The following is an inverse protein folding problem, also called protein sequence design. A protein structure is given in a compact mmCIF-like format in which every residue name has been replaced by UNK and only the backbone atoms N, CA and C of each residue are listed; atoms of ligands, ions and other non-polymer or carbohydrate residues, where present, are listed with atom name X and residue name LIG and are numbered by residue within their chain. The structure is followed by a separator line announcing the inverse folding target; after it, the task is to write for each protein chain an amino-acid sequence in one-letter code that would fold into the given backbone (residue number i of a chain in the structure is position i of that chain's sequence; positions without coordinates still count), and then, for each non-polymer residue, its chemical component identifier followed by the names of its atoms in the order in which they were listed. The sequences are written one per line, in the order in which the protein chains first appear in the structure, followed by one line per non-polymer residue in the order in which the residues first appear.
data_IF_492856990286
#
_entry.id   IF_492856990286
#
_cell.length_a   1.000
_cell.length_b   1.000
_cell.length_c   1.000
_cell.angle_alpha   90.00
_cell.angle_beta   90.00
_cell.angle_gamma   90.00
#
_symmetry.space_group_name_H-M   'P 1'
#
loop_
_entity.id
_entity.type
_entity.pdbx_description
1 polymer ?
#
# COMPACT_ATOMS: atom_id res chain seq x y z
N UNK A 1 -32.57 -1.91 -34.10
CA UNK A 1 -31.18 -1.41 -33.26
C UNK A 1 -31.28 -0.79 -32.08
N UNK A 2 -31.71 -1.51 -30.78
CA UNK A 2 -32.11 -0.80 -29.33
C UNK A 2 -30.71 -0.43 -28.48
N UNK A 3 -30.37 1.19 -28.01
CA UNK A 3 -29.05 1.25 -27.56
C UNK A 3 -29.19 0.46 -26.40
N UNK A 4 -28.12 -0.30 -26.02
CA UNK A 4 -28.11 -0.55 -24.59
C UNK A 4 -27.61 1.02 -24.41
N UNK A 5 -28.85 1.11 -22.80
CA UNK A 5 -28.26 2.14 -21.58
C UNK A 5 -27.22 1.74 -20.85
N UNK A 6 -26.32 1.83 -20.96
CA UNK A 6 -24.87 1.95 -19.81
C UNK A 6 -25.69 2.15 -18.53
N UNK A 7 -25.65 0.94 -17.62
CA UNK A 7 -26.00 1.15 -16.06
C UNK A 7 -25.17 1.92 -15.89
N UNK A 8 -25.68 3.49 -14.93
CA UNK A 8 -24.76 4.09 -14.38
C UNK A 8 -24.68 3.54 -13.24
N UNK A 9 -23.36 2.59 -12.88
CA UNK A 9 -23.09 1.71 -11.62
C UNK A 9 -23.37 3.15 -10.75
N UNK A 10 -24.04 3.51 -9.58
CA UNK A 10 -23.69 4.63 -8.72
C UNK A 10 -23.31 3.30 -7.38
N UNK A 11 -21.67 4.48 -7.49
CA UNK A 11 -21.19 3.70 -6.17
C UNK A 11 -22.13 4.19 -5.18
N UNK A 12 -22.36 3.42 -4.07
CA UNK A 12 -23.06 3.91 -2.46
C UNK A 12 -21.81 4.37 -1.86
N UNK A 13 -21.66 5.53 -1.68
CA UNK A 13 -21.10 6.57 -0.90
C UNK A 13 -20.90 5.88 0.77
N UNK A 14 -19.95 5.10 1.17
CA UNK A 14 -19.95 4.83 2.47
C UNK A 14 -20.29 5.85 3.41
N UNK A 15 -21.39 5.56 4.38
CA UNK A 15 -21.67 6.68 5.15
C UNK A 15 -21.42 6.31 6.62
N UNK A 16 -20.54 5.06 7.05
CA UNK A 16 -20.27 4.78 8.44
C UNK A 16 -19.05 3.97 8.04
N UNK A 17 -17.77 4.36 9.00
CA UNK A 17 -16.30 4.19 9.58
C UNK A 17 -16.37 3.62 10.81
N UNK A 18 -15.50 2.78 10.57
CA UNK A 18 -15.62 2.78 12.41
C UNK A 18 -15.40 3.07 13.40
N UNK A 19 -14.87 4.50 13.22
CA UNK A 19 -14.58 5.52 14.27
C UNK A 19 -15.56 6.07 14.57
N UNK A 20 -16.78 5.93 13.88
CA UNK A 20 -18.35 6.72 14.50
C UNK A 20 -19.09 5.08 14.69
N UNK A 21 -18.52 4.13 15.25
CA UNK A 21 -19.24 3.05 16.22
C UNK A 21 -19.51 3.30 17.39
N UNK A 22 -18.92 5.13 17.88
CA UNK A 22 -19.66 5.44 19.15
C UNK A 22 -21.02 6.33 19.49
N UNK A 23 -21.35 6.71 17.77
CA UNK A 23 -22.53 7.39 17.60
C UNK A 23 -23.66 6.34 17.30
N UNK A 24 -23.77 5.18 17.08
CA UNK A 24 -24.08 4.02 16.42
C UNK A 24 -24.31 3.08 17.38
N UNK A 25 -24.01 3.65 18.81
CA UNK A 25 -23.93 2.21 19.90
C UNK A 25 -25.50 2.04 20.12
N UNK A 26 -25.85 0.80 19.93
CA UNK A 26 -27.07 -0.09 20.05
C UNK A 26 -27.94 -0.04 18.75
N UNK A 27 -27.44 0.62 18.20
CA UNK A 27 -27.97 0.55 16.83
C UNK A 27 -27.46 0.04 15.43
N UNK A 28 -28.46 -0.11 14.53
CA UNK A 28 -28.26 -1.22 13.58
C UNK A 28 -27.68 -0.62 12.28
N UNK A 29 -26.25 -0.84 11.54
CA UNK A 29 -25.95 -0.28 11.05
C UNK A 29 -26.19 -1.54 9.02
N UNK A 30 -25.45 -0.60 8.06
CA UNK A 30 -25.74 -0.98 6.87
C UNK A 30 -24.37 -0.66 6.18
N UNK A 31 -23.71 -1.02 5.73
CA UNK A 31 -22.26 -0.75 5.54
C UNK A 31 -21.32 -1.53 4.81
N UNK A 32 -20.06 -1.34 4.25
CA UNK A 32 -19.35 -1.89 3.38
C UNK A 32 -17.78 -2.12 4.46
N UNK A 33 -17.27 -3.39 4.34
CA UNK A 33 -16.00 -3.33 4.79
C UNK A 33 -14.98 -4.40 4.16
N UNK A 34 -13.58 -4.32 4.39
CA UNK A 34 -12.67 -5.12 4.34
C UNK A 34 -12.99 -6.41 4.96
N UNK A 35 -13.16 -7.82 4.98
CA UNK A 35 -13.04 -8.88 5.84
C UNK A 35 -11.26 -9.21 5.77
N UNK A 36 -10.88 -8.56 6.90
CA UNK A 36 -9.34 -8.89 7.54
C UNK A 36 -9.13 -10.37 7.67
N UNK A 37 -10.31 -11.01 8.80
CA UNK A 37 -9.83 -12.10 9.01
C UNK A 37 -11.63 -13.04 9.43
N UNK A 38 -11.01 -14.02 9.08
CA UNK A 38 -12.67 -15.10 8.71
C UNK A 38 -12.47 -16.49 9.74
N UNK A 39 -12.45 -16.69 11.00
CA UNK A 39 -12.59 -18.27 11.67
C UNK A 39 -13.94 -18.38 12.17
N UNK A 40 -14.17 -19.73 11.92
CA UNK A 40 -15.06 -20.54 12.38
C UNK A 40 -14.97 -21.04 13.60
N UNK A 41 -15.63 -20.50 15.19
CA UNK A 41 -15.39 -20.99 16.03
C UNK A 41 -16.46 -21.59 17.09
N UNK A 42 -16.12 -22.62 18.00
CA UNK A 42 -17.61 -23.42 18.47
C UNK A 42 -18.07 -22.56 19.71
N UNK A 43 -19.18 -22.84 19.65
CA UNK A 43 -20.43 -21.67 20.45
C UNK A 43 -20.02 -22.96 21.67
N UNK A 44 -20.18 -22.42 22.95
CA UNK A 44 -20.35 -23.10 24.53
C UNK A 44 -21.39 -24.21 24.50
N UNK A 45 -22.58 -23.77 24.13
CA UNK A 45 -23.83 -24.77 23.96
C UNK A 45 -23.80 -25.60 22.79
N UNK A 46 -22.56 -25.60 22.40
CA UNK A 46 -22.92 -26.02 20.66
C UNK A 46 -23.25 -25.79 19.63
N UNK A 47 -22.84 -26.24 18.61
CA UNK A 47 -22.97 -25.46 17.12
C UNK A 47 -21.77 -24.56 17.16
N UNK A 48 -21.81 -23.34 15.99
CA UNK A 48 -20.68 -23.30 15.72
C UNK A 48 -21.19 -21.33 15.19
N UNK A 49 -19.86 -20.33 15.02
CA UNK A 49 -20.66 -18.90 14.81
C UNK A 49 -19.03 -18.87 13.99
N UNK A 50 -19.57 -17.36 13.15
CA UNK A 50 -18.05 -16.54 13.03
C UNK A 50 -17.54 -16.00 13.59
N UNK A 51 -16.13 -15.43 14.00
CA UNK A 51 -15.92 -14.29 14.56
C UNK A 51 -14.85 -13.66 13.21
N UNK A 52 -15.36 -12.36 12.82
CA UNK A 52 -14.45 -11.65 11.49
C UNK A 52 -13.62 -10.42 12.29
N UNK A 53 -12.55 -10.14 11.73
CA UNK A 53 -12.26 -8.86 11.89
C UNK A 53 -12.45 -8.16 10.24
N UNK A 54 -13.13 -6.79 10.70
CA UNK A 54 -14.24 -6.09 9.88
C UNK A 54 -12.95 -4.49 9.65
N UNK A 55 -12.81 -4.47 8.56
CA UNK A 55 -11.72 -2.54 8.39
C UNK A 55 -12.02 -2.25 7.49
N UNK A 56 -11.78 -0.62 7.79
CA UNK A 56 -11.52 0.51 6.75
C UNK A 56 -10.70 0.89 7.25
N UNK A 57 -10.48 2.50 6.41
CA UNK A 57 -9.51 3.10 6.49
C UNK A 57 -9.04 3.86 8.17
N UNK A 58 -10.02 3.91 8.16
CA UNK A 58 -10.10 4.23 9.90
C UNK A 58 -10.18 3.29 11.44
N UNK A 59 -9.94 2.24 10.91
CA UNK A 59 -9.48 0.95 11.90
C UNK A 59 -9.63 -0.28 11.80
N UNK A 60 -10.18 -1.24 12.38
CA UNK A 60 -10.94 -2.69 12.91
C UNK A 60 -11.58 -3.21 13.98
N UNK A 61 -12.57 -3.61 13.84
CA UNK A 61 -13.25 -4.09 14.77
C UNK A 61 -13.94 -5.43 14.64
N UNK A 62 -13.96 -6.35 15.98
CA UNK A 62 -14.51 -7.56 15.66
C UNK A 62 -16.15 -7.38 15.59
N UNK A 63 -16.47 -8.57 14.35
CA UNK A 63 -17.91 -9.44 13.90
C UNK A 63 -18.55 -10.08 14.46
N UNK A 64 -19.13 -10.51 15.18
CA UNK A 64 -19.89 -11.71 15.59
C UNK A 64 -20.75 -12.16 14.24
N UNK A 65 -21.14 -13.66 13.91
CA UNK A 65 -22.27 -14.32 12.72
C UNK A 65 -22.74 -15.37 13.80
N UNK A 66 -23.75 -15.19 14.27
CA UNK A 66 -24.16 -16.41 15.26
C UNK A 66 -24.88 -17.88 14.19
N UNK A 67 -25.88 -17.02 12.64
CA UNK A 67 -26.38 -17.70 12.10
C UNK A 67 -26.37 -18.14 10.84
N UNK A 68 -26.70 -18.37 9.73
CA UNK A 68 -26.28 -18.40 8.18
C UNK A 68 -25.65 -18.51 8.00
N UNK A 69 -24.12 -19.11 8.43
CA UNK A 69 -22.69 -18.78 8.68
C UNK A 69 -21.54 -19.78 7.32
N UNK A 70 -22.83 -20.72 6.97
CA UNK A 70 -22.73 -22.08 5.27
C UNK A 70 -22.76 -20.74 4.06
N UNK A 71 -23.32 -20.17 4.12
CA UNK A 71 -23.36 -19.14 3.12
C UNK A 71 -22.60 -18.17 3.08
N UNK A 72 -22.19 -17.46 4.41
CA UNK A 72 -20.96 -16.33 4.42
C UNK A 72 -19.72 -17.34 3.80
N UNK A 73 -19.34 -18.33 4.32
CA UNK A 73 -18.21 -19.34 4.01
C UNK A 73 -18.08 -19.62 2.79
N UNK A 74 -19.06 -19.93 1.51
CA UNK A 74 -18.92 -19.96 0.33
C UNK A 74 -18.47 -19.10 -0.27
N UNK A 75 -18.79 -17.86 -0.26
CA UNK A 75 -18.47 -16.50 -1.30
C UNK A 75 -17.52 -15.67 -0.09
N UNK A 76 -17.64 -15.46 1.46
CA UNK A 76 -16.63 -14.26 1.34
C UNK A 76 -15.51 -15.10 2.32
N UNK A 77 -14.05 -14.76 1.94
CA UNK A 77 -12.60 -14.95 2.24
C UNK A 77 -11.66 -13.57 2.37
N UNK A 78 -10.91 -13.92 3.02
CA UNK A 78 -9.64 -12.63 3.98
C UNK A 78 -9.10 -12.08 2.63
N UNK A 79 -9.72 -10.55 2.51
CA UNK A 79 -9.03 -9.45 1.69
C UNK A 79 -10.33 -8.94 0.80
N UNK A 80 -11.34 -10.08 0.78
CA UNK A 80 -12.75 -9.35 -0.47
C UNK A 80 -13.30 -8.15 0.85
N UNK A 81 -14.01 -7.03 0.02
CA UNK A 81 -15.11 -6.25 0.28
C UNK A 81 -16.37 -6.90 0.74
N UNK A 82 -17.02 -6.91 1.64
CA UNK A 82 -18.27 -7.45 2.58
C UNK A 82 -19.21 -6.11 2.60
N UNK A 83 -20.61 -6.70 2.25
CA UNK A 83 -21.66 -5.59 2.89
C UNK A 83 -22.21 -6.18 3.99
N UNK A 84 -21.81 -5.25 4.95
CA UNK A 84 -22.67 -6.12 6.05
C UNK A 84 -24.12 -5.25 6.45
N UNK A 85 -25.43 -6.01 7.66
CA UNK A 85 -26.32 -5.20 8.36
C UNK A 85 -25.62 -6.59 9.50
N UNK A 86 -25.83 -5.43 10.68
CA UNK A 86 -25.51 -5.69 11.99
C UNK A 86 -25.42 -4.70 12.90
N UNK A 87 -25.90 -4.73 14.13
CA UNK A 87 -25.67 -3.85 15.44
C UNK A 87 -24.13 -3.91 16.10
N UNK A 88 -24.33 -2.52 16.20
CA UNK A 88 -22.69 -2.25 16.99
C UNK A 88 -22.72 -2.26 18.80
N UNK A 89 -22.37 -2.92 19.26
CA UNK A 89 -22.49 -2.85 20.85
C UNK A 89 -20.64 -2.94 21.24
N UNK A 90 -20.85 -2.61 22.79
CA UNK A 90 -19.64 -2.13 23.57
C UNK A 90 -19.83 -3.84 24.58
N UNK A 91 -18.37 -4.54 24.50
CA UNK A 91 -18.10 -5.66 25.18
C UNK A 91 -16.55 -5.14 25.54
N UNK A 92 -16.23 -5.39 26.99
CA UNK A 92 -15.00 -5.16 27.38
C UNK A 92 -14.31 -3.89 27.29
N UNK A 93 -15.39 -2.74 27.29
CA UNK A 93 -14.50 -1.73 25.99
C UNK A 93 -14.46 -1.27 25.36
N UNK A 94 -14.73 -2.38 24.36
CA UNK A 94 -14.68 -2.42 22.66
C UNK A 94 -15.58 -2.61 22.01
N UNK A 95 -15.70 -1.57 20.90
CA UNK A 95 -16.91 -1.75 20.23
C UNK A 95 -16.73 -2.97 19.22
N UNK A 96 -17.61 -3.45 18.82
CA UNK A 96 -18.09 -4.71 18.26
C UNK A 96 -19.88 -4.72 17.57
N UNK A 97 -19.47 -5.46 16.42
CA UNK A 97 -20.84 -5.93 15.17
C UNK A 97 -21.17 -6.83 15.90
N UNK A 98 -22.46 -7.07 15.80
CA UNK A 98 -23.57 -8.57 16.01
C UNK A 98 -23.98 -8.74 14.38
N UNK A 99 -23.40 -9.36 13.21
CA UNK A 99 -23.76 -9.57 12.41
C UNK A 99 -25.16 -10.17 11.79
N UNK A 100 -26.53 -10.04 11.07
CA UNK A 100 -27.54 -10.33 10.77
C UNK A 100 -27.19 -10.80 9.22
N UNK A 101 -26.73 -9.77 8.59
CA UNK A 101 -26.49 -10.48 7.40
C UNK A 101 -25.13 -9.95 6.62
N UNK A 102 -24.42 -10.80 5.84
CA UNK A 102 -23.24 -10.63 5.37
C UNK A 102 -23.31 -11.25 4.24
N UNK A 103 -22.85 -10.50 2.95
CA UNK A 103 -22.45 -10.16 2.03
C UNK A 103 -21.36 -10.27 0.68
N UNK A 104 -20.79 -11.09 -0.35
CA UNK A 104 -19.72 -10.27 -0.94
C UNK A 104 -20.11 -9.12 -1.93
N UNK A 105 -19.57 -8.07 -1.67
CA UNK A 105 -19.39 -6.52 -2.56
C UNK A 105 -18.79 -6.91 -3.50
N UNK A 106 -19.27 -6.43 -4.71
CA UNK A 106 -18.44 -5.98 -5.97
C UNK A 106 -17.33 -5.25 -5.90
N UNK A 107 -16.48 -4.84 -6.41
CA UNK A 107 -15.65 -3.78 -6.57
C UNK A 107 -15.91 -2.64 -6.50
N UNK A 108 -17.01 -2.85 -7.91
CA UNK A 108 -17.71 -1.46 -8.29
C UNK A 108 -18.48 -0.87 -7.39
N UNK A 109 -19.07 -1.42 -6.21
CA UNK A 109 -20.06 -0.62 -5.24
C UNK A 109 -19.39 -0.29 -4.64
N UNK A 110 -17.48 -0.35 -4.06
CA UNK A 110 -16.87 0.21 -2.83
C UNK A 110 -16.07 1.59 -3.90
N UNK A 111 -15.64 2.21 -2.65
CA UNK A 111 -14.38 3.24 -3.02
C UNK A 111 -13.17 2.66 -2.45
N UNK A 112 -12.04 1.59 -3.20
CA UNK A 112 -10.73 1.57 -2.18
C UNK A 112 -10.78 2.44 -1.18
N UNK A 113 -10.50 3.80 -1.95
CA UNK A 113 -9.82 4.87 -0.52
C UNK A 113 -10.54 4.71 0.92
N UNK A 114 -11.59 4.11 1.04
CA UNK A 114 -12.37 3.83 1.88
C UNK A 114 -11.92 3.12 3.00
N UNK A 115 -11.29 1.73 2.61
CA UNK A 115 -10.73 0.94 3.09
C UNK A 115 -9.31 1.10 3.38
N UNK A 116 -8.57 1.73 3.04
CA UNK A 116 -7.27 1.52 3.29
C UNK A 116 -6.79 2.93 3.14
N UNK A 117 -5.81 3.14 4.69
CA UNK A 117 -4.94 4.02 5.04
C UNK A 117 -4.42 4.75 3.89
N UNK A 118 -4.59 6.51 3.60
CA UNK A 118 -3.63 6.72 2.80
C UNK A 118 -2.92 7.78 3.86
N UNK A 119 -1.75 8.55 2.38
CA UNK A 119 -1.22 9.60 2.90
C UNK A 119 -1.94 10.52 3.18
N UNK A 120 -1.71 11.63 4.36
CA UNK A 120 -1.90 12.60 4.53
C UNK A 120 -1.60 14.00 3.85
N UNK A 121 -0.67 14.26 2.84
CA UNK A 121 0.28 14.68 1.98
C UNK A 121 -0.92 14.58 0.85
N UNK A 122 -0.58 15.83 -0.36
CA UNK A 122 -1.37 15.67 -1.54
C UNK A 122 -0.34 15.28 -2.22
N UNK A 123 -0.35 13.74 -3.17
CA UNK A 123 0.21 12.96 -3.60
C UNK A 123 1.39 13.77 -5.00
N UNK A 124 0.41 14.74 -5.82
CA UNK A 124 0.86 15.09 -6.75
C UNK A 124 1.71 16.43 -6.65
N UNK A 125 1.37 17.36 -4.94
CA UNK A 125 2.48 17.99 -4.95
C UNK A 125 3.79 17.47 -4.32
N UNK A 126 3.76 16.02 -3.67
CA UNK A 126 5.17 15.92 -2.97
C UNK A 126 5.83 14.75 -4.64
N UNK A 127 5.02 14.55 -5.61
CA UNK A 127 5.15 13.92 -6.73
C UNK A 127 6.12 15.21 -7.60
N UNK A 128 5.69 16.77 -7.58
CA UNK A 128 6.21 17.61 -8.41
C UNK A 128 7.61 17.87 -7.39
N UNK A 129 7.84 17.79 -6.29
CA UNK A 129 8.97 18.30 -5.32
C UNK A 129 10.04 17.29 -5.37
N UNK A 130 9.88 15.78 -5.45
CA UNK A 130 10.40 15.06 -6.23
C UNK A 130 10.99 15.03 -7.36
N UNK A 131 10.30 15.21 -8.53
CA UNK A 131 10.68 15.44 -9.37
C UNK A 131 11.31 16.87 -9.75
N UNK A 132 11.52 17.69 -8.74
CA UNK A 132 12.34 19.06 -8.91
C UNK A 132 13.53 18.67 -8.30
N UNK A 133 13.70 18.21 -7.36
CA UNK A 133 14.96 17.54 -7.10
C UNK A 133 15.78 16.94 -8.03
N UNK A 134 15.20 15.99 -8.72
CA UNK A 134 15.84 15.00 -9.78
C UNK A 134 16.30 15.89 -10.72
N UNK A 135 15.67 16.67 -11.36
CA UNK A 135 15.60 17.99 -12.34
C UNK A 135 16.86 18.54 -12.37
N UNK A 136 17.35 18.75 -10.89
CA UNK A 136 17.94 20.20 -10.42
C UNK A 136 19.79 19.43 -10.69
N UNK A 137 19.48 18.29 -10.58
CA UNK A 137 20.73 17.02 -11.16
C UNK A 137 21.50 17.69 -11.68
N UNK A 138 23.25 17.59 -11.78
CA UNK A 138 24.24 18.03 -12.56
C UNK A 138 24.67 17.36 -13.46
N UNK A 139 24.54 15.90 -12.69
CA UNK A 139 24.66 14.61 -13.64
C UNK A 139 23.61 14.77 -14.78
N UNK A 140 23.95 15.02 -15.68
CA UNK A 140 22.86 14.53 -17.13
C UNK A 140 22.07 12.91 -17.04
N UNK A 141 23.43 12.08 -16.80
CA UNK A 141 22.85 10.38 -16.77
C UNK A 141 21.89 10.21 -16.14
N UNK A 142 22.83 10.69 -14.83
CA UNK A 142 21.70 9.93 -13.68
C UNK A 142 20.30 10.66 -13.64
N UNK A 143 20.13 11.94 -14.27
CA UNK A 143 19.28 13.11 -13.95
C UNK A 143 18.07 11.70 -15.16
N UNK A 144 18.45 11.45 -16.44
CA UNK A 144 18.09 10.64 -17.39
C UNK A 144 17.30 9.02 -17.11
N UNK A 145 18.24 8.22 -16.20
CA UNK A 145 18.13 7.35 -15.73
C UNK A 145 16.82 7.64 -14.69
N UNK A 146 16.73 7.95 -13.80
CA UNK A 146 15.68 8.15 -12.73
C UNK A 146 14.35 8.55 -13.69
N UNK A 147 14.45 9.58 -14.47
CA UNK A 147 13.09 9.66 -14.79
C UNK A 147 12.90 8.86 -16.10
N UNK A 148 13.80 8.33 -16.36
CA UNK A 148 13.63 6.72 -17.58
C UNK A 148 12.40 5.78 -16.38
N UNK A 149 12.30 5.67 -14.98
CA UNK A 149 11.67 5.28 -14.33
C UNK A 149 10.32 5.79 -13.54
N UNK A 150 10.38 7.25 -13.57
CA UNK A 150 9.44 8.39 -12.64
C UNK A 150 8.03 8.50 -14.25
N UNK A 151 8.76 8.70 -15.22
CA UNK A 151 8.12 8.80 -16.94
C UNK A 151 7.65 7.43 -17.41
N UNK A 152 7.76 6.36 -16.72
CA UNK A 152 7.27 4.78 -17.21
C UNK A 152 5.63 5.02 -16.98
N UNK A 153 5.23 4.67 -18.22
CA UNK A 153 3.55 4.53 -17.91
C UNK A 153 2.72 3.58 -16.88
N UNK A 154 4.01 2.26 -16.24
CA UNK A 154 3.72 1.82 -15.47
C UNK A 154 4.05 1.70 -14.06
N UNK A 155 5.59 2.43 -13.75
CA UNK A 155 6.10 2.37 -13.25
C UNK A 155 5.50 3.66 -11.91
N UNK A 156 5.26 4.94 -12.79
CA UNK A 156 5.08 6.37 -12.28
C UNK A 156 4.16 6.35 -11.73
N UNK A 157 2.60 6.18 -12.18
CA UNK A 157 1.95 5.79 -11.49
C UNK A 157 1.63 4.86 -10.20
N UNK A 158 2.02 3.82 -10.42
CA UNK A 158 2.23 2.82 -9.21
C UNK A 158 3.06 2.81 -7.94
N UNK A 159 4.36 3.94 -8.20
CA UNK A 159 5.39 4.42 -7.22
C UNK A 159 3.89 5.79 -6.46
N UNK A 160 3.48 6.41 -7.12
CA UNK A 160 2.37 7.23 -6.54
C UNK A 160 1.62 7.20 -5.78
N UNK A 161 0.95 5.70 -6.24
CA UNK A 161 -0.42 4.68 -5.14
C UNK A 161 0.14 3.50 -3.77
N UNK A 162 1.71 3.25 -4.26
CA UNK A 162 1.76 2.46 -3.48
C UNK A 162 2.41 2.26 -1.89
N UNK A 163 2.05 1.15 -0.91
CA UNK A 163 2.72 1.24 0.43
C UNK A 163 3.98 1.27 0.44
N UNK A 164 4.78 1.95 1.33
CA UNK A 164 6.05 1.55 1.55
C UNK A 164 6.39 0.25 2.15
N UNK A 165 5.23 0.01 2.90
CA UNK A 165 5.26 -1.56 3.52
C UNK A 165 3.46 -2.37 3.69
N UNK A 166 3.89 -3.90 4.33
CA UNK A 166 2.67 -4.35 4.56
C UNK A 166 2.20 -3.87 6.07
N UNK A 167 2.80 -3.62 6.70
CA UNK A 167 2.05 -3.49 8.32
C UNK A 167 2.90 -1.91 8.76
N UNK A 168 3.61 -1.68 8.80
CA UNK A 168 4.97 -0.71 9.46
C UNK A 168 5.51 -0.05 8.92
N UNK A 169 5.55 1.10 8.86
CA UNK A 169 6.53 2.36 8.01
C UNK A 169 5.99 2.47 6.82
N UNK A 170 5.31 4.09 6.30
CA UNK A 170 4.23 4.25 5.66
C UNK A 170 3.40 3.02 5.12
N UNK A 171 2.86 2.18 5.61
CA UNK A 171 2.07 1.27 5.25
C UNK A 171 0.43 1.68 4.96
N UNK A 172 0.65 3.01 4.31
CA UNK A 172 -0.60 3.40 3.52
C UNK A 172 -0.70 3.48 2.00
N UNK A 173 -1.63 4.33 1.25
CA UNK A 173 -1.65 4.42 -0.19
C UNK A 173 -0.31 5.68 -0.34
N UNK A 174 0.17 5.89 -1.14
CA UNK A 174 1.43 7.17 -1.43
C UNK A 174 2.36 6.79 -1.00
N UNK A 175 2.25 5.82 0.56
CA UNK A 175 3.16 5.75 1.40
C UNK A 175 5.14 5.75 1.25
N UNK A 176 4.61 4.86 -0.28
CA UNK A 176 6.43 5.06 -0.65
C UNK A 176 6.65 5.84 -1.47
N UNK A 177 5.96 6.96 -2.40
CA UNK A 177 6.72 8.50 -2.48
C UNK A 177 6.86 9.16 -0.73
N UNK A 178 5.76 8.80 -0.12
CA UNK A 178 6.39 10.21 1.37
C UNK A 178 7.45 9.39 1.69
N UNK A 179 7.76 8.29 2.08
CA UNK A 179 8.90 7.52 2.20
C UNK A 179 10.30 8.03 1.60
N UNK A 180 10.33 7.93 -0.02
CA UNK A 180 11.04 8.03 -0.52
C UNK A 180 11.37 9.66 -0.50
N UNK A 181 10.50 10.40 -0.76
CA UNK A 181 10.79 11.83 -0.53
C UNK A 181 11.42 12.73 0.74
N UNK A 182 10.98 11.68 1.89
CA UNK A 182 11.19 12.36 2.65
C UNK A 182 12.93 11.94 3.19
N UNK A 183 13.36 10.47 2.56
CA UNK A 183 14.61 10.19 2.71
C UNK A 183 15.45 11.18 1.59
N UNK A 184 15.13 11.46 0.24
CA UNK A 184 15.69 12.17 -0.30
C UNK A 184 15.77 14.02 0.98
N UNK A 185 14.62 14.52 0.98
CA UNK A 185 15.15 15.55 2.17
C UNK A 185 16.14 15.23 3.60
N UNK A 186 16.21 14.47 3.78
CA UNK A 186 17.32 13.80 4.69
C UNK A 186 18.65 13.40 4.34
N UNK A 187 18.36 12.61 3.19
CA UNK A 187 19.91 12.80 2.37
C UNK A 187 20.46 14.39 1.77
N UNK A 188 19.22 15.01 1.32
CA UNK A 188 20.00 16.33 0.92
C UNK A 188 20.40 16.95 2.13
N UNK A 189 19.83 16.89 3.13
CA UNK A 189 20.31 17.79 4.56
C UNK A 189 21.81 17.77 4.83
N UNK A 190 21.81 16.13 4.86
CA UNK A 190 23.14 15.50 5.19
C UNK A 190 24.48 15.86 4.51
N UNK A 191 24.37 16.15 3.38
CA UNK A 191 25.30 16.26 2.09
C UNK A 191 26.57 17.66 2.24
N UNK A 192 25.83 18.32 3.19
CA UNK A 192 26.69 19.55 3.50
C UNK A 192 27.69 18.88 4.37
N UNK A 193 27.86 18.04 5.19
CA UNK A 193 29.02 17.40 6.66
C UNK A 193 29.96 15.99 5.40
N UNK A 194 29.55 16.31 4.46
CA UNK A 194 30.37 15.19 3.65
C UNK A 194 30.21 15.11 2.10
N UNK A 195 31.22 16.25 1.97
CA UNK A 195 31.64 17.05 0.84
C UNK A 195 32.08 16.11 -0.52
N UNK A 196 32.99 15.06 0.37
CA UNK A 196 33.16 13.63 -0.79
C UNK A 196 31.81 13.00 -1.40
N UNK A 197 30.72 13.29 -0.82
CA UNK A 197 29.77 12.13 -1.32
C UNK A 197 29.25 13.14 -2.84
N UNK A 198 29.17 12.56 -3.79
CA UNK A 198 27.83 12.99 -5.05
C UNK A 198 26.63 13.39 -4.67
N UNK A 199 25.73 14.79 -4.53
CA UNK A 199 24.71 14.63 -4.17
C UNK A 199 23.86 13.62 -5.45
N UNK A 200 23.80 13.95 -6.52
CA UNK A 200 23.42 13.08 -7.63
C UNK A 200 22.90 11.79 -7.71
N UNK A 201 24.36 11.25 -7.25
CA UNK A 201 24.57 9.67 -6.99
C UNK A 201 23.58 9.12 -5.24
N UNK A 202 23.63 9.62 -4.67
CA UNK A 202 22.69 10.15 -3.12
C UNK A 202 21.81 10.58 -3.32
N UNK A 203 20.96 11.21 -4.05
CA UNK A 203 19.44 10.78 -4.56
C UNK A 203 19.21 10.04 -5.07
N UNK A 204 19.85 9.65 -6.50
CA UNK A 204 19.48 8.63 -7.27
C UNK A 204 19.49 7.27 -6.43
N UNK A 205 20.38 6.92 -5.50
CA UNK A 205 20.14 5.62 -4.70
C UNK A 205 18.95 5.78 -3.97
N UNK A 206 18.85 7.20 -2.98
CA UNK A 206 17.30 7.15 -2.72
C UNK A 206 16.25 7.46 -3.06
N UNK A 207 16.31 7.45 -4.37
CA UNK A 207 14.73 7.36 -5.60
C UNK A 207 14.67 6.13 -5.70
N UNK A 208 15.72 4.94 -6.13
CA UNK A 208 15.85 3.71 -6.80
C UNK A 208 15.90 2.61 -5.73
N UNK A 209 16.36 2.89 -4.59
CA UNK A 209 16.30 1.55 -3.86
C UNK A 209 14.95 0.65 -3.80
N UNK A 210 14.09 1.22 -3.34
CA UNK A 210 12.55 0.54 -3.27
C UNK A 210 11.69 0.46 -4.34
N UNK A 211 12.31 0.88 -5.73
CA UNK A 211 11.53 0.83 -6.61
C UNK A 211 10.69 -0.57 -7.05
N UNK A 212 11.42 -1.79 -6.76
CA UNK A 212 10.90 -2.62 -7.06
C UNK A 212 9.86 -3.03 -5.68
N UNK A 213 9.12 -2.41 -4.93
CA UNK A 213 8.06 -2.44 -4.53
C UNK A 213 6.29 -2.18 -5.39
N UNK A 214 6.94 -1.31 -6.31
CA UNK A 214 6.02 -1.52 -6.98
C UNK A 214 5.70 -2.82 -7.71
N UNK A 215 6.15 -3.66 -7.53
CA UNK A 215 6.13 -5.22 -7.93
C UNK A 215 5.78 -6.14 -6.74
N UNK A 216 6.37 -6.20 -5.60
CA UNK A 216 6.59 -6.51 -4.97
C UNK A 216 5.39 -6.69 -3.92
N UNK A 217 4.62 -5.45 -3.49
CA UNK A 217 3.35 -5.41 -3.09
C UNK A 217 2.18 -4.85 -3.94
N UNK A 218 1.17 -5.69 -3.50
CA UNK A 218 0.06 -4.89 -4.15
C UNK A 218 -1.59 -4.53 -3.11
N UNK A 219 -2.15 -4.17 -3.63
CA UNK A 219 -3.05 -3.37 -2.50
C UNK A 219 -4.23 -2.88 -3.23
N UNK A 220 -5.41 -3.47 -3.66
CA UNK A 220 -6.33 -3.77 -4.16
C UNK A 220 -7.43 -3.47 -2.76
N UNK A 221 -7.67 -4.45 -2.28
CA UNK A 221 -8.45 -4.42 -0.99
C UNK A 221 -7.55 -4.62 0.47
N UNK A 222 -6.43 -4.82 0.48
CA UNK A 222 -5.74 -5.10 1.76
C UNK A 222 -4.15 -4.90 1.03
N UNK A 223 -3.02 -4.38 1.90
CA UNK A 223 -1.79 -4.25 1.37
C UNK A 223 -1.26 -5.80 1.67
N UNK A 224 -0.66 -6.51 0.74
CA UNK A 224 -0.19 -7.73 0.42
C UNK A 224 0.64 -8.30 -0.31
N UNK A 225 1.88 -9.15 -0.18
CA UNK A 225 2.68 -9.53 -0.94
C UNK A 225 2.64 -10.04 -2.14
N UNK A 226 2.82 -9.85 -3.64
CA UNK A 226 2.38 -10.57 -4.44
C UNK A 226 3.42 -11.97 -4.60
N UNK A 227 2.87 -13.20 -5.61
CA UNK A 227 3.42 -14.06 -5.43
C UNK A 227 5.17 -13.91 -5.77
N UNK A 228 5.53 -12.94 -6.84
CA UNK A 228 6.95 -12.61 -7.60
C UNK A 228 7.88 -12.07 -5.88
N UNK A 229 6.89 -10.95 -4.90
CA UNK A 229 7.19 -10.11 -4.20
C UNK A 229 7.54 -11.13 -2.77
N UNK A 230 6.93 -12.36 -2.45
CA UNK A 230 7.29 -13.38 -1.49
C UNK A 230 8.88 -14.18 -2.20
N UNK A 231 8.45 -14.55 -3.17
CA UNK A 231 9.61 -15.49 -3.45
C UNK A 231 11.13 -14.45 -4.07
N UNK A 232 10.87 -13.37 -4.21
CA UNK A 232 12.45 -13.12 -4.95
C UNK A 232 12.68 -11.61 -3.99
N UNK A 233 11.79 -10.91 -3.51
CA UNK A 233 11.59 -9.14 -2.68
C UNK A 233 12.23 -8.47 -3.77
N UNK A 234 11.79 -6.77 -3.33
CA UNK A 234 11.65 -5.86 -3.81
C UNK A 234 12.89 -5.78 -4.39
N UNK A 235 14.29 -5.96 -3.74
CA UNK A 235 15.34 -5.52 -4.11
C UNK A 235 15.60 -6.91 -5.37
N UNK A 236 16.05 -7.76 -5.61
CA UNK A 236 15.99 -8.35 -6.68
C UNK A 236 15.17 -7.86 -7.86
N UNK A 237 13.05 -8.06 -7.33
CA UNK A 237 13.17 -7.18 -8.62
C UNK A 237 13.61 -5.77 -9.13
N UNK A 238 14.39 -5.29 -8.36
CA UNK A 238 14.48 -4.08 -8.75
C UNK A 238 15.69 -4.02 -10.08
N UNK A 239 16.04 -5.04 -9.41
CA UNK A 239 17.75 -5.37 -10.31
C UNK A 239 17.21 -6.42 -11.35
N UNK A 240 16.05 -7.01 -11.63
CA UNK A 240 15.56 -7.44 -12.59
C UNK A 240 15.57 -7.23 -14.09
N UNK A 241 16.17 -7.83 -15.05
CA UNK A 241 15.54 -6.98 -16.47
C UNK A 241 14.51 -6.47 -17.03
N UNK A 242 13.52 -7.29 -16.21
CA UNK A 242 12.27 -6.80 -16.65
C UNK A 242 12.17 -5.31 -16.29
N UNK A 243 12.43 -5.07 -14.88
CA UNK A 243 12.44 -3.44 -14.75
C UNK A 243 13.50 -2.33 -15.35
N UNK A 244 14.55 -3.17 -15.32
CA UNK A 244 15.96 -2.22 -15.89
C UNK A 244 15.95 -2.51 -17.66
N UNK A 245 15.85 -3.62 -18.53
CA UNK A 245 15.95 -4.17 -19.72
C UNK A 245 15.32 -2.60 -20.69
N UNK A 246 14.15 -2.32 -20.54
CA UNK A 246 14.09 -1.49 -21.42
C UNK A 246 15.40 -0.29 -21.41
N UNK A 247 16.16 0.07 -20.48
CA UNK A 247 17.36 1.08 -19.93
C UNK A 247 18.49 0.43 -19.93
N UNK A 248 18.92 -0.84 -20.70
CA UNK A 248 20.03 -1.41 -21.28
C UNK A 248 21.36 -0.69 -21.56
N UNK A 249 21.27 0.45 -22.01
CA UNK A 249 22.25 1.24 -22.50
C UNK A 249 22.70 2.07 -20.80
N UNK A 250 21.89 1.83 -19.97
CA UNK A 250 22.11 2.04 -18.52
C UNK A 250 22.87 1.02 -17.62
N UNK A 251 23.28 -0.15 -18.50
CA UNK A 251 24.07 -1.54 -17.97
C UNK A 251 25.09 -1.10 -16.83
N UNK A 252 26.11 0.04 -17.23
CA UNK A 252 26.94 0.55 -16.76
C UNK A 252 26.36 1.12 -15.08
N UNK A 253 25.03 1.58 -15.10
CA UNK A 253 24.66 2.32 -13.73
C UNK A 253 24.27 1.12 -12.93
N UNK A 254 23.46 0.30 -13.57
CA UNK A 254 23.27 -1.00 -12.71
C UNK A 254 24.55 -1.65 -12.32
N UNK A 255 25.81 -1.64 -13.09
CA UNK A 255 26.84 -1.98 -12.21
C UNK A 255 27.58 -0.98 -11.23
N UNK A 256 27.21 -0.03 -10.89
CA UNK A 256 27.52 1.27 -10.09
C UNK A 256 26.69 0.78 -9.05
N UNK A 257 25.77 1.00 -9.02
CA UNK A 257 24.24 0.63 -8.17
C UNK A 257 24.48 -1.11 -7.34
N UNK A 258 25.08 -1.60 -8.57
CA UNK A 258 25.50 -3.20 -7.25
C UNK A 258 26.70 -3.03 -6.71
N UNK A 259 27.47 -2.08 -7.61
CA UNK A 259 28.69 -2.10 -6.48
C UNK A 259 28.48 -1.65 -5.37
N UNK A 260 27.67 -0.02 -5.50
CA UNK A 260 27.56 0.51 -4.21
C UNK A 260 26.70 0.28 -3.09
N UNK A 261 26.45 -1.17 -3.51
CA UNK A 261 25.27 -1.82 -2.58
C UNK A 261 25.82 -2.92 -2.05
N UNK A 262 27.27 -3.13 -2.79
CA UNK A 262 28.31 -4.37 -2.21
C UNK A 262 29.48 -4.18 -1.72
N UNK A 263 29.68 -3.04 -1.95
CA UNK A 263 30.99 -2.91 -1.43
C UNK A 263 31.14 -2.26 0.38
N UNK A 264 31.77 -3.74 0.50
CA UNK A 264 32.04 -3.62 2.39
C UNK A 264 33.48 -3.08 2.59
N UNK A 265 34.08 -2.46 1.66
CA UNK A 265 35.49 -2.15 1.94
C UNK A 265 35.98 -1.00 1.23
N UNK A 266 35.00 0.00 1.39
CA UNK A 266 35.61 1.51 1.09
C UNK A 266 35.30 2.80 1.28
N UNK A 267 35.97 3.47 2.48
CA UNK A 267 35.80 4.76 2.87
C UNK A 267 34.62 5.63 2.92
N UNK A 268 34.36 6.87 1.93
CA UNK A 268 32.83 7.16 1.73
C UNK A 268 31.67 6.27 1.45
N UNK A 269 31.68 5.01 0.76
CA UNK A 269 30.73 4.57 0.35
C UNK A 269 29.72 4.17 1.64
N UNK A 270 30.24 3.94 3.09
CA UNK A 270 29.44 3.54 4.05
C UNK A 270 27.93 4.68 3.88
N UNK A 271 27.94 5.22 3.46
CA UNK A 271 27.10 6.09 3.56
C UNK A 271 25.58 5.59 2.66
N UNK A 272 25.66 4.71 2.04
CA UNK A 272 24.89 3.71 1.49
C UNK A 272 24.23 2.59 2.51
N UNK A 273 25.05 1.91 3.14
CA UNK A 273 24.29 1.54 4.14
C UNK A 273 23.95 1.64 5.46
N UNK A 274 23.92 3.13 5.34
CA UNK A 274 22.76 3.68 7.03
C UNK A 274 21.25 3.98 6.02
N UNK A 275 21.07 3.90 4.36
CA UNK A 275 19.73 4.65 3.75
C UNK A 275 19.24 3.45 3.35
N UNK A 276 20.02 2.18 3.62
CA UNK A 276 19.37 1.11 2.75
C UNK A 276 18.59 -0.68 3.59
N UNK A 277 18.91 -0.32 4.56
CA UNK A 277 18.46 -1.93 5.46
C UNK A 277 17.31 -1.37 6.51
#
# INVERSE_FOLDING_TARGET
MCPRLARVILIEMKDFFIEDAPRFENGTVTTYFVLSSLQVRGKKQGGQYLALTLSDKTGSFEGRMWDDIAEALEYCSEGCYVKVQGDISKYQGKFQITLKKLRLAAESEVDPTDYQASTKFDVEEMWTELRGYVGAFKNADLRRLVFAFLDDAQIGPAFKAAPAAKRLHHAWLGGLLEHVLTLVRVCLATVPFYPEVDPDLLVTGAVLHDIGKVRELEWKSSFSYTLEGQMIGHISIAQSARLIGPYTRLARLRDAIRVAATAEDAGPRRVFLLIGV
#
